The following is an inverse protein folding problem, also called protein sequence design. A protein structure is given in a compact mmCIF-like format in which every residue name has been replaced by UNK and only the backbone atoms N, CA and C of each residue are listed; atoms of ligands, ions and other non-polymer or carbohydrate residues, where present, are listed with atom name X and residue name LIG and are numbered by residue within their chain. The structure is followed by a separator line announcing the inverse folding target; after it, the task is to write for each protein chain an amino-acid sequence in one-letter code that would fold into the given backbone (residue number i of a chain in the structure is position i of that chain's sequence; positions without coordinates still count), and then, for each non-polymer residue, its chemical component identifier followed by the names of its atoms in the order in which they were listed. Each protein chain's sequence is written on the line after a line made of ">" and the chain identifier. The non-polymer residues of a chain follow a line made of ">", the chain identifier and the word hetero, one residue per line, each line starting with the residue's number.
data_IF_913818495533
#
_entry.id   IF_913818495533
#
_cell.length_a   1.000
_cell.length_b   1.000
_cell.length_c   1.000
_cell.angle_alpha   90.00
_cell.angle_beta   90.00
_cell.angle_gamma   90.00
#
_symmetry.space_group_name_H-M   'P 1'
#
loop_
_entity.id
_entity.type
_entity.pdbx_description
1 polymer ?
#
# COMPACT_ATOMS: atom_id res chain seq x y z
N UNK A 1 28.76 -8.01 -7.98
CA UNK A 1 27.40 -8.58 -9.08
C UNK A 1 26.87 -10.12 -8.54
N UNK A 2 25.73 -10.42 -8.15
CA UNK A 2 25.17 -11.81 -7.74
C UNK A 2 25.18 -12.38 -8.88
N UNK A 3 25.17 -14.34 -8.32
CA UNK A 3 25.13 -15.04 -8.66
C UNK A 3 23.25 -15.48 -9.78
N UNK A 4 22.39 -15.25 -8.64
CA UNK A 4 21.04 -14.72 -9.21
C UNK A 4 20.81 -12.96 -9.44
N UNK A 5 20.46 -13.05 -10.81
CA UNK A 5 19.99 -11.15 -10.92
C UNK A 5 18.33 -10.94 -9.98
N UNK A 6 18.44 -10.06 -9.79
CA UNK A 6 16.89 -9.83 -9.38
C UNK A 6 16.73 -8.56 -9.25
N UNK A 7 15.57 -8.09 -10.45
CA UNK A 7 15.10 -6.39 -10.31
C UNK A 7 14.28 -6.51 -9.31
N UNK A 8 14.31 -6.20 -8.32
CA UNK A 8 13.28 -6.04 -6.84
C UNK A 8 12.21 -6.30 -6.69
N UNK A 9 10.96 -6.30 -6.47
CA UNK A 9 9.44 -7.00 -6.19
C UNK A 9 8.98 -6.44 -7.61
N UNK A 10 8.20 -7.64 -7.48
CA UNK A 10 7.29 -7.61 -9.13
C UNK A 10 5.94 -7.44 -8.67
N UNK A 11 5.33 -7.66 -7.22
CA UNK A 11 4.05 -7.36 -7.17
C UNK A 11 4.08 -8.39 -5.11
N UNK A 12 2.79 -7.79 -4.59
CA UNK A 12 2.45 -7.59 -3.41
C UNK A 12 1.35 -8.47 -3.51
N UNK A 13 0.59 -9.18 -3.14
CA UNK A 13 -1.08 -9.51 -3.01
C UNK A 13 -1.34 -9.80 -1.97
N UNK A 14 -2.21 -9.07 -1.48
CA UNK A 14 -2.71 -9.04 -0.11
C UNK A 14 -4.59 -10.10 0.10
N UNK A 15 -4.45 -10.41 0.66
CA UNK A 15 -5.46 -11.01 1.21
C UNK A 15 -6.51 -10.48 2.21
N UNK A 16 -7.74 -9.93 1.71
CA UNK A 16 -8.91 -9.15 2.70
C UNK A 16 -9.78 -9.56 2.70
N UNK A 17 -10.27 -9.27 3.50
CA UNK A 17 -11.45 -10.12 4.24
C UNK A 17 -13.01 -8.89 3.97
N UNK A 18 -12.87 -8.02 3.95
CA UNK A 18 -13.84 -7.25 3.21
C UNK A 18 -13.27 -6.71 1.77
N UNK A 19 -13.71 -7.35 0.86
CA UNK A 19 -13.35 -7.43 -0.68
C UNK A 19 -13.73 -6.63 -1.53
N UNK A 20 -15.07 -6.06 -1.01
CA UNK A 20 -15.95 -5.22 -1.76
C UNK A 20 -15.49 -3.70 -1.25
N UNK A 21 -15.08 -3.13 0.18
CA UNK A 21 -14.38 -2.27 0.48
C UNK A 21 -13.57 -1.71 0.14
N UNK A 22 -12.77 -2.80 0.54
CA UNK A 22 -10.64 -3.11 -0.38
C UNK A 22 -10.83 -2.78 -1.77
N UNK A 23 -11.44 -3.50 -2.41
CA UNK A 23 -11.68 -3.29 -4.00
C UNK A 23 -11.86 -1.49 -4.40
N UNK A 24 -13.10 -1.21 -3.79
CA UNK A 24 -12.98 -0.14 -4.01
C UNK A 24 -11.92 1.29 -3.29
N UNK A 25 -11.53 1.15 -2.23
CA UNK A 25 -10.94 1.43 -1.67
C UNK A 25 -8.99 1.76 -2.51
N UNK A 26 -9.09 0.45 -2.86
CA UNK A 26 -7.37 0.36 -3.83
C UNK A 26 -7.95 0.67 -5.44
N UNK A 27 -9.10 0.64 -5.90
CA UNK A 27 -9.11 1.21 -7.11
C UNK A 27 -9.40 2.73 -7.11
N UNK A 28 -9.81 3.13 -5.94
CA UNK A 28 -9.78 5.06 -5.59
C UNK A 28 -8.50 5.42 -5.39
N UNK A 29 -7.47 4.48 -4.75
CA UNK A 29 -6.23 5.08 -4.36
C UNK A 29 -5.38 4.67 -5.45
N UNK A 30 -4.99 3.41 -5.69
CA UNK A 30 -3.47 3.45 -6.46
C UNK A 30 -3.34 3.99 -8.19
N UNK A 31 -5.01 3.91 -9.06
CA UNK A 31 -4.60 5.12 -9.89
C UNK A 31 -4.23 6.56 -9.48
N UNK A 32 -4.31 7.24 -8.29
CA UNK A 32 -3.60 8.45 -8.03
C UNK A 32 -2.03 7.98 -7.62
N UNK A 33 -1.32 7.18 -7.64
CA UNK A 33 0.00 6.46 -7.65
C UNK A 33 0.39 6.18 -8.95
N UNK A 34 -0.24 6.63 -10.06
CA UNK A 34 -0.17 6.08 -11.50
C UNK A 34 -0.22 4.28 -11.71
N UNK A 35 -1.03 3.49 -10.85
CA UNK A 35 -1.32 2.33 -11.15
C UNK A 35 -2.16 1.91 -11.73
N UNK A 36 -2.29 1.29 -12.47
CA UNK A 36 -3.56 0.92 -13.71
C UNK A 36 -4.06 -0.54 -13.32
N UNK A 37 -5.60 -0.53 -13.44
CA UNK A 37 -6.21 -1.65 -12.72
C UNK A 37 -6.21 -2.99 -14.27
N UNK A 38 -5.41 -3.39 -14.03
CA UNK A 38 -5.59 -4.95 -15.62
C UNK A 38 -6.22 -5.90 -15.28
N UNK A 39 -6.60 -6.28 -13.53
CA UNK A 39 -7.63 -7.41 -13.75
C UNK A 39 -8.81 -6.54 -12.59
N UNK A 40 -9.84 -7.29 -12.90
CA UNK A 40 -10.89 -6.84 -12.00
C UNK A 40 -12.28 -7.71 -11.88
N UNK A 41 -11.61 -9.08 -11.45
CA UNK A 41 -12.44 -9.90 -11.24
C UNK A 41 -13.63 -10.00 -9.55
N UNK A 42 -14.39 -10.84 -9.35
CA UNK A 42 -15.00 -11.03 -8.21
C UNK A 42 -14.34 -11.59 -7.18
N UNK A 43 -12.99 -11.77 -7.28
CA UNK A 43 -12.43 -12.52 -5.81
C UNK A 43 -11.31 -11.65 -5.74
N UNK A 44 -10.75 -10.90 -6.87
CA UNK A 44 -9.33 -10.66 -7.39
C UNK A 44 -9.17 -8.99 -8.20
N UNK A 45 -8.46 -8.50 -7.06
CA UNK A 45 -8.23 -7.31 -8.32
C UNK A 45 -6.63 -6.30 -8.15
N UNK A 46 -6.38 -6.22 -9.09
CA UNK A 46 -5.11 -5.93 -9.96
C UNK A 46 -4.21 -4.59 -10.08
N UNK A 47 -3.20 -4.20 -9.65
CA UNK A 47 -3.00 -2.49 -10.40
C UNK A 47 -1.84 -2.68 -10.75
N UNK A 48 -0.66 -2.65 -11.52
CA UNK A 48 0.20 -2.33 -12.03
C UNK A 48 0.69 -0.99 -12.42
N UNK A 49 1.69 -0.44 -11.93
CA UNK A 49 2.25 0.69 -11.96
C UNK A 49 3.98 0.93 -11.45
N UNK A 50 4.58 1.98 -11.99
CA UNK A 50 5.76 2.23 -10.84
C UNK A 50 6.64 1.04 -10.87
N UNK A 51 6.73 0.38 -12.17
CA UNK A 51 7.64 -1.29 -12.32
C UNK A 51 7.26 -2.63 -10.74
N UNK A 52 6.21 -2.04 -10.84
CA UNK A 52 5.89 -3.08 -9.64
C UNK A 52 4.06 -3.67 -9.65
N UNK A 53 3.59 -4.15 -8.53
CA UNK A 53 2.10 -4.36 -8.49
C UNK A 53 1.54 -4.77 -7.50
N UNK A 54 -0.14 -4.49 -7.45
CA UNK A 54 -0.29 -4.45 -6.18
C UNK A 54 -1.83 -5.04 -6.23
N UNK A 55 -1.95 -6.50 -5.60
CA UNK A 55 -3.33 -7.04 -5.66
C UNK A 55 -3.99 -7.30 -4.73
N UNK A 56 -4.91 -7.60 -4.53
CA UNK A 56 -5.87 -8.22 -3.67
C UNK A 56 -6.61 -9.09 -3.51
N UNK A 57 -6.72 -10.20 -2.70
CA UNK A 57 -8.15 -11.46 -3.52
C UNK A 57 -8.98 -11.24 -1.92
N UNK A 58 -9.69 -12.03 -2.23
CA UNK A 58 -10.83 -12.39 -1.30
C UNK A 58 -10.16 -13.59 -0.18
N UNK A 59 -10.63 -13.35 1.04
CA UNK A 59 -9.88 -14.57 1.70
C UNK A 59 -11.16 -15.60 2.09
N UNK A 60 -10.31 -16.54 2.15
CA UNK A 60 -11.29 -18.21 2.30
C UNK A 60 -12.38 -17.73 3.44
N UNK A 61 -13.74 -18.43 3.09
CA UNK A 61 -14.92 -17.96 3.66
C UNK A 61 -14.68 -18.18 5.58
N UNK A 62 -13.86 -19.04 5.99
CA UNK A 62 -13.62 -19.61 7.19
C UNK A 62 -12.59 -18.05 8.06
N UNK A 63 -12.11 -17.25 7.37
CA UNK A 63 -10.89 -16.16 7.95
C UNK A 63 -12.11 -14.73 7.55
N UNK A 64 -13.52 -15.31 7.06
CA UNK A 64 -14.16 -13.64 6.86
C UNK A 64 -14.53 -12.78 8.51
N UNK A 65 -14.23 -12.04 8.12
CA UNK A 65 -14.52 -10.57 9.56
C UNK A 65 -13.32 -10.67 10.03
N UNK A 66 -11.97 -11.37 9.86
CA UNK A 66 -10.69 -11.13 10.06
C UNK A 66 -10.37 -9.86 10.18
N UNK A 67 -9.30 -9.35 10.74
CA UNK A 67 -8.36 -8.33 10.47
C UNK A 67 -7.24 -8.17 10.90
N UNK A 68 -6.58 -7.45 10.18
CA UNK A 68 -5.28 -7.34 10.16
C UNK A 68 -4.60 -7.23 11.29
N UNK A 69 -3.35 -7.73 11.69
CA UNK A 69 -2.40 -7.77 13.02
C UNK A 69 -1.02 -7.58 12.33
N UNK A 70 -0.48 -6.66 12.75
CA UNK A 70 0.82 -6.01 11.90
C UNK A 70 1.49 -6.68 12.89
N UNK A 71 1.30 -6.80 14.17
CA UNK A 71 2.33 -7.85 15.42
C UNK A 71 2.62 -9.00 14.58
N UNK A 72 1.57 -9.73 14.37
CA UNK A 72 1.45 -11.31 14.23
C UNK A 72 2.96 -11.46 13.01
N UNK A 73 3.54 -12.81 13.08
CA UNK A 73 4.07 -13.03 11.71
C UNK A 73 3.71 -12.76 10.59
N UNK A 74 4.14 -12.24 9.77
CA UNK A 74 4.08 -12.19 8.40
C UNK A 74 4.27 -10.35 8.21
N UNK A 75 3.39 -10.35 7.13
CA UNK A 75 3.40 -8.75 7.12
C UNK A 75 3.48 -7.71 8.22
N UNK A 76 4.09 -6.63 8.36
CA UNK A 76 4.34 -5.50 9.06
C UNK A 76 3.34 -4.21 8.46
N UNK A 77 4.16 -4.06 7.43
CA UNK A 77 3.58 -3.00 6.77
C UNK A 77 3.87 -3.10 5.33
N UNK A 78 3.15 -2.06 4.15
CA UNK A 78 3.88 -1.96 2.59
C UNK A 78 4.48 -0.47 2.79
N UNK A 79 5.45 -0.25 2.59
CA UNK A 79 6.09 0.92 2.20
C UNK A 79 6.09 1.00 -0.01
N UNK A 80 5.49 2.15 -0.23
CA UNK A 80 5.65 3.14 -1.47
C UNK A 80 6.75 4.30 -1.62
N UNK A 81 7.28 4.46 -2.37
CA UNK A 81 8.14 5.44 -2.52
C UNK A 81 7.53 6.36 -3.16
N UNK A 82 7.72 7.67 -2.82
CA UNK A 82 7.33 9.09 -3.47
C UNK A 82 8.66 9.33 -3.68
N UNK A 83 8.21 10.29 -4.91
CA UNK A 83 9.34 11.67 -5.16
C UNK A 83 10.16 12.20 -5.02
N UNK A 84 8.89 12.92 -4.17
CA UNK A 84 8.86 13.73 -3.41
C UNK A 84 8.56 13.93 -2.37
N UNK A 85 8.69 15.09 -1.19
CA UNK A 85 7.73 15.72 0.13
C UNK A 85 6.14 15.77 -0.51
N UNK A 86 6.19 16.41 -1.38
CA UNK A 86 4.55 16.77 -2.16
C UNK A 86 3.86 15.81 -2.25
N UNK A 87 4.47 14.75 -2.88
CA UNK A 87 3.40 13.60 -3.57
C UNK A 87 3.27 12.49 -2.22
N UNK A 88 3.74 12.90 -0.78
CA UNK A 88 3.59 12.56 0.82
C UNK A 88 2.50 13.54 1.19
N UNK A 89 2.38 14.63 1.04
CA UNK A 89 1.39 15.65 1.16
C UNK A 89 0.14 15.58 0.28
N UNK A 90 0.43 15.17 -0.65
CA UNK A 90 -0.64 14.99 -2.07
C UNK A 90 -1.38 13.54 -1.41
N UNK A 91 -0.74 12.64 -0.96
CA UNK A 91 -1.43 11.43 -0.61
C UNK A 91 -2.13 11.89 0.75
N UNK A 92 -1.87 12.20 1.74
CA UNK A 92 -2.64 12.73 2.98
C UNK A 92 -3.95 13.37 2.38
N UNK A 93 -4.04 14.50 1.73
CA UNK A 93 -5.09 14.90 1.06
C UNK A 93 -5.97 13.93 0.48
N UNK A 94 -5.45 13.21 -0.64
CA UNK A 94 -6.37 12.33 -0.94
C UNK A 94 -7.23 11.24 -0.29
N UNK A 95 -6.15 11.11 1.05
CA UNK A 95 -6.95 9.88 2.07
C UNK A 95 -7.93 10.53 2.79
N UNK A 96 -8.07 11.79 3.05
CA UNK A 96 -9.03 12.73 3.49
C UNK A 96 -10.31 12.59 3.11
N UNK A 97 -9.88 13.02 1.64
CA UNK A 97 -11.12 12.97 0.71
C UNK A 97 -11.72 11.51 0.68
N UNK A 98 -11.12 10.58 0.48
CA UNK A 98 -11.97 8.89 0.72
C UNK A 98 -11.78 8.53 2.18
N UNK A 99 -11.58 9.30 2.71
CA UNK A 99 -12.10 9.06 4.37
C UNK A 99 -11.12 8.09 5.42
N UNK A 100 -9.87 7.78 4.42
CA UNK A 100 -9.25 6.60 4.96
C UNK A 100 -8.39 6.64 6.45
N UNK A 101 -8.61 5.87 6.85
CA UNK A 101 -7.71 5.93 8.33
C UNK A 101 -6.48 6.39 8.13
N UNK A 102 -6.30 7.22 9.12
CA UNK A 102 -4.78 7.49 8.90
C UNK A 102 -3.93 7.65 10.53
N UNK A 103 -2.81 6.49 10.48
CA UNK A 103 -2.09 6.29 11.75
C UNK A 103 -1.32 7.41 11.97
N UNK A 104 -0.84 7.90 11.11
CA UNK A 104 0.45 9.28 11.38
C UNK A 104 0.76 9.99 10.50
N UNK A 105 1.37 11.07 10.57
CA UNK A 105 1.96 11.58 9.16
C UNK A 105 1.11 12.70 8.44
N UNK A 106 1.34 13.32 7.45
CA UNK A 106 2.75 13.50 7.02
C UNK A 106 3.65 13.69 8.02
N UNK A 107 4.97 13.34 8.33
CA UNK A 107 5.55 14.03 9.47
C UNK A 107 7.23 13.68 8.78
N UNK A 108 8.08 13.97 9.77
CA UNK A 108 9.62 13.92 9.20
C UNK A 108 10.22 12.92 10.61
N UNK A 109 10.84 11.92 10.40
CA UNK A 109 11.23 11.08 11.32
C UNK A 109 13.03 10.87 10.76
N UNK A 110 13.62 10.39 12.28
CA UNK A 110 15.71 10.47 11.52
C UNK A 110 16.05 8.76 11.76
N UNK A 111 14.97 8.45 11.25
CA UNK A 111 15.08 6.40 10.65
C UNK A 111 16.19 6.87 9.24
N UNK A 112 16.16 7.81 8.85
CA UNK A 112 17.11 7.68 7.83
C UNK A 112 17.55 9.23 7.09
N UNK A 113 18.49 9.95 6.52
CA UNK A 113 18.27 10.99 5.98
C UNK A 113 17.27 11.68 5.18
N UNK A 114 16.43 12.67 5.63
CA UNK A 114 15.00 13.14 4.43
C UNK A 114 13.99 12.60 4.64
N UNK A 115 13.92 11.41 5.43
CA UNK A 115 12.82 10.46 6.28
C UNK A 115 11.81 11.58 6.01
N UNK A 116 10.07 11.35 5.40
CA UNK A 116 9.32 12.11 5.63
C UNK A 116 8.25 11.04 5.19
N UNK A 117 7.24 10.83 5.76
CA UNK A 117 6.46 9.60 5.28
C UNK A 117 4.56 9.92 6.25
N UNK A 118 3.59 9.30 5.28
CA UNK A 118 2.25 9.15 5.92
C UNK A 118 1.62 7.60 6.18
N UNK A 119 1.60 7.05 7.00
CA UNK A 119 1.14 5.44 7.65
C UNK A 119 -0.24 5.95 7.80
N UNK A 120 -0.80 4.76 6.89
CA UNK A 120 -2.51 5.02 7.07
C UNK A 120 -2.81 3.44 6.54
N UNK A 121 -4.19 3.34 7.14
CA UNK A 121 -4.80 1.84 6.82
C UNK A 121 -5.78 1.48 5.57
N UNK A 122 -5.65 0.41 5.23
CA UNK A 122 -6.82 -0.19 4.03
C UNK A 122 -8.23 -0.44 4.59
N UNK A 123 -9.38 -1.25 4.36
CA UNK A 123 -10.56 -1.31 5.47
C UNK A 123 -10.66 -2.66 6.30
N UNK A 124 -9.17 -3.07 6.07
CA UNK A 124 -8.82 -4.51 6.61
C UNK A 124 -7.88 -4.00 7.99
N UNK A 125 -7.58 -2.80 7.76
CA UNK A 125 -6.45 -2.21 8.83
C UNK A 125 -5.11 -2.74 8.57
N UNK A 126 -5.18 -3.43 6.98
CA UNK A 126 -3.70 -3.68 6.69
C UNK A 126 -2.76 -2.00 6.10
N UNK A 127 -1.79 -2.00 7.09
CA UNK A 127 -0.83 -0.87 7.06
C UNK A 127 -0.07 -0.48 5.67
N UNK A 128 0.05 0.72 5.26
CA UNK A 128 0.09 1.21 3.98
C UNK A 128 1.22 2.25 4.52
N UNK A 129 2.42 2.53 3.96
CA UNK A 129 3.18 3.69 4.34
C UNK A 129 3.41 4.14 2.85
N UNK A 130 3.49 5.90 2.68
CA UNK A 130 4.16 6.16 1.69
C UNK A 130 5.38 6.99 2.00
N UNK A 131 6.58 7.18 1.80
CA UNK A 131 7.78 7.84 2.15
C UNK A 131 8.59 8.48 0.94
N UNK A 132 9.29 9.12 1.42
CA UNK A 132 10.27 9.79 1.07
C UNK A 132 11.29 9.86 1.75
N UNK A 133 12.80 9.36 1.36
CA UNK A 133 14.17 8.56 2.14
C UNK A 133 15.21 8.68 0.74
N UNK A 134 15.85 9.11 1.13
CA UNK A 134 17.17 9.46 0.61
C UNK A 134 17.99 8.02 0.42
N UNK A 135 17.43 6.93 1.42
CA UNK A 135 18.70 5.70 0.92
C UNK A 135 17.42 4.69 -0.12
N UNK A 136 16.23 5.32 -0.03
CA UNK A 136 15.65 4.18 -1.10
C UNK A 136 15.51 4.77 -2.29
N UNK A 137 16.92 6.02 -2.83
CA UNK A 137 16.96 5.82 -4.06
C UNK A 137 17.56 5.34 -5.36
#
# INVERSE_FOLDING_TARGET
>A
MSEIEINGMAHVILTVSRFSEARQFYKSLLPKFGMICVMDGEDFCYHVGGRTAIGIRRCDPEFSGETFQQYRVGLHHLCLRAKSRIDVDRTYKFLNQIKAKIVRGPEERDWAPGYYYILFEDPDGIRIEVNLSLIHI
#
